data_IF_364909978235
#
_entry.id   IF_364909978235
#
_cell.length_a   1.000
_cell.length_b   1.000
_cell.length_c   1.000
_cell.angle_alpha   90.00
_cell.angle_beta   90.00
_cell.angle_gamma   90.00
#
_symmetry.space_group_name_H-M   'P 1'
#
loop_
_entity.id
_entity.type
_entity.pdbx_description
1 polymer ?
#
# COMPACT_ATOMS: atom_id res chain seq x y z
N UNK A 1 -55.24 -51.23 61.50
CA UNK A 1 -55.48 -50.07 61.44
C UNK A 1 -54.14 -49.68 62.06
N UNK A 2 -53.27 -48.62 61.89
CA UNK A 2 -52.55 -48.44 60.67
C UNK A 2 -51.18 -47.48 60.92
N UNK A 3 -49.90 -48.01 61.13
CA UNK A 3 -49.10 -47.53 60.98
C UNK A 3 -48.91 -45.99 60.46
N UNK A 4 -48.16 -45.26 60.57
CA UNK A 4 -47.64 -43.88 59.85
C UNK A 4 -46.28 -43.07 60.87
N UNK A 5 -45.17 -43.40 60.51
CA UNK A 5 -44.08 -43.07 60.47
C UNK A 5 -43.36 -41.83 61.59
N UNK A 6 -42.11 -40.90 61.94
CA UNK A 6 -41.53 -39.97 61.75
C UNK A 6 -41.71 -38.99 61.43
N UNK A 7 -41.94 -38.15 61.34
CA UNK A 7 -41.26 -36.32 60.12
C UNK A 7 -39.69 -36.24 60.57
N UNK A 8 -39.46 -36.65 59.40
CA UNK A 8 -37.75 -36.56 58.76
C UNK A 8 -38.05 -34.82 58.96
N UNK A 9 -36.03 -34.64 59.35
CA UNK A 9 -35.74 -33.28 60.17
C UNK A 9 -35.58 -32.39 58.65
N UNK A 10 -35.96 -30.88 59.25
CA UNK A 10 -36.01 -29.89 58.68
C UNK A 10 -34.86 -29.24 58.42
N UNK A 11 -34.21 -29.80 56.77
CA UNK A 11 -33.00 -29.35 56.77
C UNK A 11 -32.88 -27.90 54.91
N UNK A 12 -32.60 -26.90 56.41
CA UNK A 12 -32.31 -25.89 55.66
C UNK A 12 -31.94 -25.70 54.68
N UNK A 13 -32.61 -25.63 53.19
CA UNK A 13 -32.04 -24.52 52.06
C UNK A 13 -30.41 -24.16 52.14
N UNK A 14 -29.46 -25.10 51.52
CA UNK A 14 -27.73 -24.44 51.95
C UNK A 14 -28.49 -23.70 50.39
N UNK A 15 -28.07 -22.40 50.56
CA UNK A 15 -27.71 -21.28 49.74
C UNK A 15 -26.97 -21.75 48.27
N UNK A 16 -27.48 -21.50 47.17
CA UNK A 16 -26.56 -21.47 46.35
C UNK A 16 -24.97 -20.75 46.36
N UNK A 17 -24.24 -21.12 46.81
CA UNK A 17 -22.67 -21.09 46.65
C UNK A 17 -22.27 -20.80 45.74
N UNK A 18 -22.30 -21.85 44.89
CA UNK A 18 -21.84 -22.19 43.31
C UNK A 18 -22.59 -20.94 42.29
N UNK A 19 -23.64 -20.15 42.62
CA UNK A 19 -23.75 -19.33 41.82
C UNK A 19 -23.55 -17.93 42.66
N UNK A 20 -22.76 -17.51 43.61
CA UNK A 20 -22.08 -16.46 43.60
C UNK A 20 -20.74 -16.41 43.79
N UNK A 21 -20.14 -17.64 43.67
CA UNK A 21 -18.76 -17.81 43.47
C UNK A 21 -18.63 -17.78 41.78
N UNK A 22 -19.39 -18.52 41.30
CA UNK A 22 -19.39 -17.94 39.62
C UNK A 22 -19.36 -16.33 39.00
N UNK A 23 -20.82 -15.67 39.84
CA UNK A 23 -21.26 -13.99 39.54
C UNK A 23 -20.19 -13.34 40.11
N UNK A 24 -19.36 -13.97 40.74
CA UNK A 24 -17.92 -13.01 41.58
C UNK A 24 -16.56 -13.27 40.80
N UNK A 25 -16.35 -14.63 40.04
CA UNK A 25 -15.71 -14.80 38.90
C UNK A 25 -16.12 -13.84 38.02
N UNK A 26 -17.00 -13.67 36.93
CA UNK A 26 -17.59 -12.77 36.24
C UNK A 26 -17.39 -11.40 36.58
N UNK A 27 -17.85 -11.18 37.53
CA UNK A 27 -17.38 -9.56 38.14
C UNK A 27 -16.24 -8.90 37.61
N UNK A 28 -15.37 -10.22 38.16
CA UNK A 28 -13.66 -10.10 37.99
C UNK A 28 -13.19 -10.04 36.72
N UNK A 29 -13.89 -10.93 35.92
CA UNK A 29 -13.62 -10.97 34.56
C UNK A 29 -13.90 -10.01 33.87
N UNK A 30 -15.14 -9.39 34.16
CA UNK A 30 -15.54 -7.77 33.49
C UNK A 30 -14.52 -6.71 34.12
N UNK A 31 -14.42 -6.70 35.11
CA UNK A 31 -13.24 -5.97 35.80
C UNK A 31 -11.84 -5.80 35.46
N UNK A 32 -11.25 -6.73 34.71
CA UNK A 32 -10.13 -6.95 34.04
C UNK A 32 -10.23 -6.82 33.05
N UNK A 33 -11.39 -6.94 32.21
CA UNK A 33 -11.45 -6.55 30.62
C UNK A 33 -11.69 -5.11 30.56
N UNK A 34 -12.51 -4.66 31.69
CA UNK A 34 -12.56 -2.77 31.81
C UNK A 34 -10.74 -2.36 32.07
N UNK A 35 -10.51 -3.16 32.98
CA UNK A 35 -9.34 -2.43 33.19
C UNK A 35 -8.00 -2.38 32.09
N UNK A 36 -7.89 -3.76 31.76
CA UNK A 36 -6.96 -3.98 30.07
C UNK A 36 -6.95 -3.23 29.10
N UNK A 37 -8.80 -3.26 29.01
CA UNK A 37 -9.44 -1.91 27.58
C UNK A 37 -8.98 -0.25 28.15
N UNK A 38 -9.15 -0.05 29.67
CA UNK A 38 -8.55 1.31 30.03
C UNK A 38 -7.51 1.48 29.63
N UNK A 39 -6.61 0.79 30.17
CA UNK A 39 -4.87 0.63 30.28
C UNK A 39 -4.84 0.70 28.93
N UNK A 40 -5.53 0.05 27.70
CA UNK A 40 -5.03 0.32 26.12
C UNK A 40 -5.45 1.60 25.70
N UNK A 41 -6.85 1.93 26.04
CA UNK A 41 -6.81 4.10 25.80
C UNK A 41 -6.05 4.67 26.26
N UNK A 42 -5.38 3.86 27.38
CA UNK A 42 -4.49 5.57 28.23
C UNK A 42 -2.91 5.58 27.53
N UNK A 43 -2.10 4.36 26.52
CA UNK A 43 -1.31 4.74 25.80
C UNK A 43 -1.67 5.09 24.48
N UNK A 44 -3.05 4.88 24.12
CA UNK A 44 -3.25 4.74 22.45
C UNK A 44 -4.04 5.77 21.94
N UNK A 45 -5.05 6.52 22.87
CA UNK A 45 -6.07 7.60 22.01
C UNK A 45 -5.39 9.22 21.95
N UNK A 46 -4.88 9.02 20.92
CA UNK A 46 -5.04 10.11 19.94
C UNK A 46 -6.08 10.21 19.48
N UNK A 47 -6.94 11.19 19.54
CA UNK A 47 -8.02 11.54 19.18
C UNK A 47 -7.86 10.94 17.61
N UNK A 48 -9.05 10.46 16.79
CA UNK A 48 -8.53 10.13 15.74
C UNK A 48 -8.43 11.95 14.54
N UNK A 49 -7.87 12.08 13.87
CA UNK A 49 -7.69 13.46 13.31
C UNK A 49 -8.82 13.27 12.31
N UNK A 50 -9.70 13.67 12.29
CA UNK A 50 -11.32 13.37 10.99
C UNK A 50 -10.24 14.67 10.04
N UNK A 51 -9.92 13.92 9.02
CA UNK A 51 -9.28 14.43 7.56
C UNK A 51 -8.03 14.77 7.10
N UNK A 52 -7.84 14.41 6.26
CA UNK A 52 -5.97 13.96 5.97
C UNK A 52 -5.50 15.63 6.00
N UNK A 53 -3.91 15.40 6.65
CA UNK A 53 -3.66 16.56 7.16
C UNK A 53 -2.95 17.31 6.02
N UNK A 54 -2.31 16.19 4.96
CA UNK A 54 -2.16 16.76 3.60
C UNK A 54 -2.51 17.41 2.66
N UNK A 55 -2.00 18.90 2.27
CA UNK A 55 -2.64 19.16 0.47
C UNK A 55 -2.88 18.58 0.09
N UNK A 56 -3.82 19.19 -1.23
CA UNK A 56 -4.19 18.62 -2.40
C UNK A 56 -2.92 18.16 -3.09
N UNK A 57 -2.89 17.45 -3.98
CA UNK A 57 -1.83 16.89 -5.39
C UNK A 57 -1.59 18.45 -5.98
N UNK A 58 -2.46 19.35 -6.19
CA UNK A 58 -2.40 20.34 -7.39
C UNK A 58 -1.72 21.51 -6.54
N UNK A 59 -1.08 21.56 -5.11
CA UNK A 59 -0.82 22.52 -4.58
C UNK A 59 0.57 22.41 -5.42
N UNK A 60 1.95 23.00 -5.07
CA UNK A 60 3.01 23.16 -5.20
C UNK A 60 3.84 22.47 -4.29
N UNK A 61 4.87 21.89 -4.57
CA UNK A 61 5.79 20.89 -3.56
C UNK A 61 7.30 21.78 -3.13
N UNK A 62 7.45 21.93 -1.67
CA UNK A 62 8.59 22.61 -1.39
C UNK A 62 9.27 21.64 -0.29
N UNK A 63 10.41 21.52 -0.28
CA UNK A 63 11.51 20.24 0.63
C UNK A 63 10.69 20.43 1.86
N UNK A 64 10.28 19.55 2.33
CA UNK A 64 10.01 19.29 3.73
C UNK A 64 8.46 19.37 3.51
N UNK A 65 7.20 19.34 2.88
CA UNK A 65 6.01 19.48 2.82
C UNK A 65 5.72 18.66 1.05
N UNK A 66 6.14 17.68 1.33
CA UNK A 66 6.29 16.48 0.15
C UNK A 66 5.04 15.60 0.30
N UNK A 67 4.27 15.38 1.10
CA UNK A 67 3.31 14.58 1.44
C UNK A 67 2.03 15.36 0.96
N UNK A 68 0.73 14.55 0.17
CA UNK A 68 -0.39 14.94 -0.64
C UNK A 68 -1.17 13.82 -0.79
N UNK A 69 -2.72 14.74 -0.05
CA UNK A 69 -3.50 13.75 -0.26
C UNK A 69 -3.57 13.18 -1.78
N UNK A 70 -3.77 12.09 -1.70
CA UNK A 70 -3.69 10.81 -2.84
C UNK A 70 -5.25 10.11 -3.16
N UNK A 71 -5.66 10.02 -4.57
CA UNK A 71 -6.73 9.56 -4.94
C UNK A 71 -6.37 9.00 -6.30
N UNK A 72 -6.47 7.48 -6.53
CA UNK A 72 -5.62 6.58 -7.47
C UNK A 72 -6.59 7.19 -8.93
N UNK A 73 -8.05 7.20 -8.52
CA UNK A 73 -8.67 7.30 -9.88
C UNK A 73 -8.67 9.03 -10.70
N UNK A 74 -7.89 9.53 -10.44
CA UNK A 74 -7.65 10.81 -11.03
C UNK A 74 -6.49 11.27 -10.57
N UNK A 75 -5.52 10.91 -10.54
CA UNK A 75 -4.10 11.36 -9.64
C UNK A 75 -3.88 12.53 -10.98
N UNK A 76 -3.34 13.72 -10.95
CA UNK A 76 -2.31 14.72 -11.55
C UNK A 76 -1.37 14.30 -11.44
N UNK A 77 -0.08 15.08 -11.73
CA UNK A 77 1.22 15.41 -11.66
C UNK A 77 1.08 16.39 -10.54
N UNK A 78 1.97 16.96 -9.09
CA UNK A 78 2.25 17.57 -8.42
C UNK A 78 2.07 19.15 -9.25
N UNK A 79 1.38 19.88 -8.40
CA UNK A 79 1.53 21.44 -8.84
C UNK A 79 0.30 21.56 -10.59
N UNK A 80 0.12 20.35 -10.89
CA UNK A 80 -0.95 20.74 -11.95
C UNK A 80 -2.40 20.61 -11.58
N UNK A 81 -3.36 21.00 -12.09
CA UNK A 81 -5.11 21.11 -12.23
C UNK A 81 -5.24 19.60 -12.63
N UNK A 82 -6.26 18.83 -11.17
CA UNK A 82 -6.76 17.32 -11.99
C UNK A 82 -7.02 17.18 -13.87
N UNK A 83 -6.81 15.92 -14.03
CA UNK A 83 -6.95 16.23 -15.31
C UNK A 83 -8.18 15.78 -15.83
N UNK A 84 -9.20 15.89 -16.38
CA UNK A 84 -10.61 16.44 -17.37
C UNK A 84 -11.31 14.95 -17.47
N UNK A 85 -10.25 13.98 -17.62
CA UNK A 85 -10.34 12.71 -17.88
C UNK A 85 -9.48 11.58 -16.93
N UNK A 86 -9.96 10.70 -16.34
CA UNK A 86 -10.01 9.85 -15.77
C UNK A 86 -8.69 8.81 -15.96
N UNK A 87 -7.53 8.12 -15.10
CA UNK A 87 -6.77 7.35 -15.88
C UNK A 87 -7.75 5.76 -16.16
N UNK A 88 -7.18 4.85 -17.01
CA UNK A 88 -7.92 3.65 -17.22
C UNK A 88 -7.85 2.61 -15.31
N UNK A 89 -9.30 2.07 -15.20
CA UNK A 89 -9.16 1.51 -14.37
C UNK A 89 -8.36 0.30 -14.04
N UNK A 90 -7.56 0.10 -15.36
CA UNK A 90 -6.56 -1.49 -15.63
C UNK A 90 -5.04 -0.87 -16.68
N UNK A 91 -4.48 -1.41 -16.18
CA UNK A 91 -3.06 -0.91 -16.94
C UNK A 91 -3.09 -1.49 -18.49
N UNK A 92 -3.11 -0.10 -19.48
CA UNK A 92 -3.12 -0.27 -20.62
C UNK A 92 -2.09 -0.33 -20.94
N UNK A 93 -1.53 -1.46 -22.62
CA UNK A 93 -0.43 -1.28 -23.26
C UNK A 93 -1.29 -0.32 -24.39
N UNK A 94 -0.51 0.94 -25.07
CA UNK A 94 -0.21 1.27 -26.19
C UNK A 94 0.72 1.67 -26.59
N UNK A 95 1.39 1.13 -28.18
CA UNK A 95 2.15 0.82 -29.35
C UNK A 95 2.29 2.79 -29.47
N UNK A 96 3.21 3.39 -29.24
CA UNK A 96 3.72 4.48 -29.50
C UNK A 96 5.34 5.08 -30.09
N UNK A 97 5.30 5.97 -31.00
CA UNK A 97 6.49 6.50 -31.87
C UNK A 97 6.58 5.62 -33.00
N UNK A 98 6.04 4.83 -33.57
CA UNK A 98 6.05 4.01 -34.63
C UNK A 98 6.08 2.67 -34.12
N UNK A 99 5.92 2.16 -32.89
CA UNK A 99 6.10 0.70 -32.28
C UNK A 99 7.37 0.76 -31.77
N UNK A 100 8.10 1.64 -31.74
CA UNK A 100 9.64 1.24 -31.07
C UNK A 100 9.39 1.66 -29.85
N UNK A 101 8.33 1.74 -28.75
CA UNK A 101 8.06 2.54 -27.52
C UNK A 101 6.46 1.86 -27.49
N UNK A 102 6.23 1.76 -26.06
CA UNK A 102 5.08 1.39 -25.77
C UNK A 102 4.92 2.43 -24.14
N UNK A 103 3.19 2.59 -24.69
CA UNK A 103 2.66 3.53 -23.09
C UNK A 103 2.13 2.51 -22.17
N UNK A 104 2.07 2.57 -20.70
CA UNK A 104 1.69 2.02 -19.98
C UNK A 104 0.74 2.76 -19.02
N UNK A 105 -0.43 2.97 -19.16
CA UNK A 105 -1.12 3.61 -18.53
C UNK A 105 -2.16 3.51 -17.80
N UNK A 106 -2.85 3.75 -16.95
CA UNK A 106 -4.06 3.10 -15.94
C UNK A 106 -3.32 2.34 -14.08
N UNK A 107 -4.28 1.83 -13.84
CA UNK A 107 -4.43 1.21 -12.84
C UNK A 107 -3.45 -0.09 -12.77
N UNK A 108 -2.66 -0.63 -12.46
CA UNK A 108 -1.83 -1.96 -12.37
C UNK A 108 -3.01 -2.97 -11.62
N UNK A 109 -3.60 -3.40 -12.57
CA UNK A 109 -4.62 -5.20 -11.01
C UNK A 109 -3.67 -6.22 -11.58
N UNK A 110 -4.28 -7.25 -10.69
CA UNK A 110 -4.05 -8.55 -10.10
C UNK A 110 -3.96 -8.99 -11.93
N UNK A 111 -2.66 -10.00 -12.22
CA UNK A 111 -2.88 -10.40 -13.25
C UNK A 111 -2.45 -9.77 -14.42
N UNK A 112 -1.77 -8.40 -14.50
CA UNK A 112 -1.54 -7.69 -15.38
C UNK A 112 0.08 -7.51 -15.83
N UNK A 113 0.45 -8.50 -14.83
CA UNK A 113 2.15 -8.77 -15.20
C UNK A 113 2.05 -10.29 -16.88
N UNK A 114 1.12 -10.86 -16.45
CA UNK A 114 1.28 -12.21 -16.84
C UNK A 114 0.81 -11.44 -18.67
N UNK A 115 -0.16 -10.59 -18.45
CA UNK A 115 -1.20 -9.90 -19.74
C UNK A 115 -0.13 -8.85 -20.22
N UNK A 116 0.55 -8.21 -19.67
CA UNK A 116 1.42 -7.00 -20.20
C UNK A 116 2.75 -7.50 -20.70
N UNK A 117 3.20 -8.70 -20.16
CA UNK A 117 4.76 -9.37 -20.90
C UNK A 117 4.11 -10.08 -21.80
N UNK A 118 3.02 -10.64 -22.65
CA UNK A 118 2.17 -10.71 -23.31
C UNK A 118 2.66 -10.40 -24.72
N UNK A 119 1.74 -9.45 -24.22
CA UNK A 119 1.35 -7.89 -25.10
C UNK A 119 2.83 -7.46 -25.79
N UNK A 120 3.64 -7.06 -24.84
CA UNK A 120 4.71 -6.42 -25.20
C UNK A 120 6.24 -7.37 -25.94
N UNK A 121 6.17 -8.83 -25.82
CA UNK A 121 6.53 -9.70 -26.10
C UNK A 121 5.97 -9.83 -27.78
N UNK A 122 4.70 -9.83 -27.92
CA UNK A 122 4.13 -9.98 -29.06
C UNK A 122 4.11 -8.72 -30.06
N UNK A 123 4.72 -7.85 -30.02
CA UNK A 123 4.95 -6.53 -30.57
C UNK A 123 6.19 -6.41 -31.68
N UNK A 124 5.40 -6.06 -32.83
CA UNK A 124 6.86 -5.68 -34.00
C UNK A 124 6.69 -4.33 -34.38
N UNK A 125 7.58 -3.40 -34.55
CA UNK A 125 8.81 -4.12 -33.95
C UNK A 125 8.87 -4.12 -32.42
N UNK A 126 9.46 -4.99 -31.89
CA UNK A 126 9.94 -4.86 -30.24
C UNK A 126 10.20 -3.18 -29.64
N UNK A 127 9.20 -3.04 -28.85
CA UNK A 127 9.94 -1.47 -28.00
C UNK A 127 11.25 -1.80 -27.49
N UNK A 128 11.87 -0.57 -27.53
CA UNK A 128 13.04 -0.29 -26.79
C UNK A 128 13.04 0.66 -25.18
N UNK A 129 11.56 0.94 -25.63
CA UNK A 129 11.28 1.98 -24.65
C UNK A 129 9.99 1.76 -23.38
N UNK A 130 9.78 1.94 -22.88
CA UNK A 130 8.23 1.65 -21.97
C UNK A 130 8.26 3.29 -21.63
N UNK A 131 6.75 3.90 -21.59
CA UNK A 131 6.38 4.79 -20.87
C UNK A 131 5.55 4.86 -20.01
N UNK A 132 5.44 5.42 -18.62
CA UNK A 132 4.71 5.26 -17.33
C UNK A 132 4.10 6.41 -17.39
N UNK A 133 2.52 6.27 -17.04
CA UNK A 133 1.92 7.07 -16.74
C UNK A 133 0.29 6.56 -15.79
N UNK A 134 0.70 5.97 -14.22
CA UNK A 134 0.20 4.97 -13.42
C UNK A 134 0.03 5.76 -12.39
N UNK A 135 -1.18 5.90 -11.62
CA UNK A 135 -1.63 5.63 -9.50
C UNK A 135 -1.16 4.58 -9.22
N UNK A 136 -0.86 3.58 -10.21
CA UNK A 136 0.02 2.22 -9.09
C UNK A 136 -1.44 1.23 -8.80
N UNK A 137 -1.16 0.19 -7.88
CA UNK A 137 -1.89 -0.93 -7.77
C UNK A 137 -1.45 -1.88 -7.20
N UNK A 138 -1.71 -2.93 -7.40
CA UNK A 138 -0.75 -4.13 -7.29
C UNK A 138 0.85 -4.17 -7.22
N UNK A 139 1.25 -4.34 -6.50
CA UNK A 139 2.84 -4.08 -5.99
C UNK A 139 3.37 -5.60 -6.49
N UNK A 140 2.90 -7.02 -6.36
CA UNK A 140 2.87 -8.27 -6.74
C UNK A 140 3.16 -7.82 -8.42
N UNK A 141 1.98 -7.56 -9.14
CA UNK A 141 2.30 -7.35 -10.79
C UNK A 141 3.66 -6.19 -10.93
N UNK A 142 3.65 -5.43 -10.14
CA UNK A 142 4.24 -4.35 -10.49
C UNK A 142 5.81 -4.92 -10.24
N UNK A 143 6.06 -5.43 -9.76
CA UNK A 143 7.29 -6.42 -9.32
C UNK A 143 7.85 -7.35 -10.12
N UNK A 144 6.76 -8.00 -10.92
CA UNK A 144 6.78 -8.98 -11.85
C UNK A 144 7.36 -8.74 -13.22
N UNK A 145 6.51 -7.27 -13.36
CA UNK A 145 6.33 -6.80 -14.50
C UNK A 145 7.46 -5.79 -14.73
N UNK A 146 8.45 -5.22 -13.65
CA UNK A 146 9.79 -4.35 -13.60
C UNK A 146 10.90 -5.68 -13.82
N UNK A 147 10.63 -6.60 -13.31
CA UNK A 147 12.06 -7.82 -13.76
C UNK A 147 11.71 -8.12 -14.79
N UNK A 148 10.55 -8.16 -15.70
CA UNK A 148 10.56 -8.55 -17.08
C UNK A 148 11.23 -7.47 -17.88
N UNK A 149 10.99 -6.25 -17.59
CA UNK A 149 11.42 -4.75 -18.34
C UNK A 149 12.82 -5.01 -18.02
N UNK A 150 13.44 -5.36 -16.79
CA UNK A 150 14.75 -5.61 -16.14
C UNK A 150 15.40 -6.34 -17.95
N UNK A 151 15.34 -7.93 -17.68
CA UNK A 151 15.65 -8.62 -18.22
C UNK A 151 15.79 -8.74 -19.41
N UNK A 152 14.84 -7.98 -20.31
CA UNK A 152 14.82 -8.02 -21.92
C UNK A 152 15.20 -6.27 -22.16
N UNK A 153 15.99 -5.88 -21.08
CA UNK A 153 16.69 -4.41 -21.59
C UNK A 153 15.83 -3.04 -22.01
N UNK A 154 14.34 -3.52 -21.62
CA UNK A 154 13.64 -1.98 -21.90
C UNK A 154 13.88 -0.69 -21.24
N UNK A 155 14.07 0.08 -21.69
CA UNK A 155 14.40 1.76 -21.11
C UNK A 155 12.69 1.87 -20.11
N UNK A 156 13.04 2.78 -19.34
CA UNK A 156 11.70 2.95 -18.69
C UNK A 156 11.75 5.01 -18.56
N UNK A 157 10.66 5.68 -18.66
CA UNK A 157 10.24 6.57 -18.92
C UNK A 157 9.16 7.17 -18.66
N UNK A 158 8.99 7.97 -18.01
CA UNK A 158 7.52 9.16 -17.68
C UNK A 158 7.94 10.36 -19.13
N UNK A 159 6.84 10.39 -19.23
CA UNK A 159 6.22 12.17 -20.33
C UNK A 159 6.51 12.86 -19.47
N UNK A 160 6.55 14.22 -20.24
CA UNK A 160 6.22 15.39 -19.34
C UNK A 160 4.32 15.40 -19.11
N UNK A 161 4.79 15.58 -17.87
CA UNK A 161 3.33 15.87 -17.19
C UNK A 161 2.36 14.34 -16.95
N UNK A 162 3.45 13.43 -16.82
CA UNK A 162 3.10 11.63 -16.86
C UNK A 162 3.16 11.84 -15.16
N UNK A 163 2.36 11.06 -14.27
CA UNK A 163 2.67 10.40 -12.99
C UNK A 163 2.92 8.95 -13.02
N UNK A 164 3.76 8.96 -11.73
CA UNK A 164 4.22 7.62 -11.78
C UNK A 164 4.29 7.23 -9.93
N UNK A 165 2.89 6.99 -9.23
CA UNK A 165 2.12 6.79 -8.21
C UNK A 165 2.26 5.30 -7.69
N UNK A 166 2.74 5.02 -5.83
CA UNK A 166 1.98 4.02 -5.50
C UNK A 166 3.24 2.87 -5.65
N UNK A 167 2.68 2.35 -6.74
CA UNK A 167 3.30 0.79 -7.01
C UNK A 167 3.92 1.07 -8.48
N UNK A 168 3.81 1.80 -8.96
CA UNK A 168 4.03 2.47 -10.31
C UNK A 168 5.76 2.34 -10.24
N UNK A 169 6.41 3.20 -8.93
CA UNK A 169 8.11 3.03 -8.93
C UNK A 169 8.42 1.47 -9.52
N UNK A 170 7.92 0.78 -9.54
CA UNK A 170 8.60 -0.51 -9.31
C UNK A 170 8.75 -1.09 -10.64
N UNK A 171 7.87 -0.60 -11.69
CA UNK A 171 7.75 -0.67 -13.14
C UNK A 171 8.87 0.27 -13.83
N UNK A 172 9.04 1.33 -13.10
CA UNK A 172 10.10 2.60 -13.64
C UNK A 172 11.51 1.80 -13.18
N UNK A 173 12.05 1.50 -12.17
CA UNK A 173 12.96 1.25 -11.75
C UNK A 173 13.81 -0.09 -12.46
N UNK A 174 12.86 -1.19 -12.77
CA UNK A 174 13.20 -2.07 -13.50
C UNK A 174 13.23 -1.55 -15.56
N UNK A 175 13.78 -0.25 -15.84
CA UNK A 175 14.32 0.24 -16.47
C UNK A 175 15.69 0.09 -16.81
N UNK A 176 16.37 -0.62 -17.68
CA UNK A 176 17.66 -0.93 -17.88
C UNK A 176 18.39 0.66 -18.18
N UNK A 177 17.38 1.52 -18.12
CA UNK A 177 18.19 3.21 -18.18
C UNK A 177 16.77 3.83 -18.23
N UNK A 178 16.46 5.19 -17.16
CA UNK A 178 15.53 5.88 -16.41
C UNK A 178 15.23 6.97 -16.88
N UNK A 179 14.79 7.22 -17.21
CA UNK A 179 14.39 8.94 -17.47
C UNK A 179 13.04 9.28 -16.84
N UNK A 180 13.19 10.44 -16.02
CA UNK A 180 12.39 11.09 -15.52
C UNK A 180 12.25 12.85 -15.76
N UNK A 181 11.12 13.14 -16.63
CA UNK A 181 11.35 14.72 -16.91
C UNK A 181 10.80 15.21 -15.73
N UNK A 182 11.52 16.97 -15.10
CA UNK A 182 11.15 18.23 -14.25
C UNK A 182 9.46 18.03 -14.03
N UNK A 183 8.35 17.93 -15.38
CA UNK A 183 7.22 17.93 -14.80
C UNK A 183 6.64 16.35 -14.34
N UNK A 184 7.33 15.31 -14.14
CA UNK A 184 7.08 14.17 -14.41
C UNK A 184 6.82 14.23 -12.92
N UNK A 185 6.48 13.25 -12.11
CA UNK A 185 5.91 12.98 -10.89
C UNK A 185 5.91 11.17 -10.33
N UNK A 186 7.19 11.15 -9.99
CA UNK A 186 7.59 9.52 -9.16
C UNK A 186 6.58 10.02 -7.28
N UNK A 187 5.90 9.01 -6.71
CA UNK A 187 5.95 9.38 -4.93
C UNK A 187 5.44 7.66 -4.90
N UNK A 188 5.73 7.67 -3.17
CA UNK A 188 5.76 6.51 -2.76
C UNK A 188 5.25 6.74 -1.57
N UNK A 189 4.01 5.82 -1.02
CA UNK A 189 3.11 5.23 0.29
C UNK A 189 3.13 3.95 0.62
N UNK A 190 3.23 3.60 1.80
CA UNK A 190 2.56 2.52 2.25
C UNK A 190 2.07 1.29 1.54
N UNK A 191 2.65 0.11 1.13
CA UNK A 191 1.84 -0.99 0.13
C UNK A 191 1.67 -1.89 1.31
N UNK A 192 -0.25 -2.47 0.65
CA UNK A 192 -0.83 -3.20 1.23
C UNK A 192 -0.32 -4.18 0.28
N UNK A 193 0.56 -5.62 0.88
CA UNK A 193 0.06 -6.99 0.24
C UNK A 193 -0.88 -7.41 0.03
N UNK A 194 -1.80 -7.83 -1.06
CA UNK A 194 -3.12 -8.16 -1.05
C UNK A 194 -3.50 -9.20 -0.09
N UNK A 195 -4.40 -8.32 0.91
CA UNK A 195 -5.47 -9.25 1.95
C UNK A 195 -6.67 -8.77 2.11
N UNK A 196 -7.86 -9.63 2.16
CA UNK A 196 -8.84 -9.20 2.47
C UNK A 196 -8.92 -8.94 3.73
N UNK A 197 -9.59 -8.18 4.30
CA UNK A 197 -10.16 -7.50 5.94
C UNK A 197 -10.68 -8.04 6.46
N UNK A 198 -10.52 -9.64 6.13
CA UNK A 198 -10.75 -11.03 7.21
C UNK A 198 -9.70 -11.76 8.20
N UNK A 199 -8.35 -10.99 7.86
CA UNK A 199 -7.23 -12.14 8.10
C UNK A 199 -7.33 -11.50 9.68
N UNK A 200 -7.20 -12.50 10.71
CA UNK A 200 -6.22 -11.77 12.01
C UNK A 200 -5.46 -11.24 11.84
N UNK A 201 -5.12 -10.26 12.87
CA UNK A 201 -3.50 -8.93 12.55
C UNK A 201 -2.53 -9.06 12.62
N UNK A 202 -2.23 -10.17 13.36
CA UNK A 202 -1.07 -11.33 13.62
C UNK A 202 -0.85 -11.49 12.11
N UNK A 203 -1.32 -12.02 11.50
CA UNK A 203 -0.99 -12.49 9.96
C UNK A 203 -0.83 -11.34 9.18
N UNK A 204 -1.67 -10.73 9.24
CA UNK A 204 -1.73 -9.34 8.23
C UNK A 204 -0.09 -9.03 8.72
N UNK A 205 0.34 -8.65 9.47
CA UNK A 205 1.89 -8.34 10.14
C UNK A 205 2.63 -9.31 9.44
N UNK A 206 2.52 -10.33 9.86
CA UNK A 206 4.06 -11.62 9.02
C UNK A 206 4.03 -11.25 7.21
N UNK A 207 2.84 -11.34 6.89
CA UNK A 207 2.91 -10.96 5.60
C UNK A 207 3.27 -9.84 4.81
N UNK A 208 3.06 -8.72 6.11
CA UNK A 208 3.22 -7.36 5.73
C UNK A 208 4.61 -7.19 5.62
N UNK A 209 5.51 -7.74 6.43
CA UNK A 209 7.08 -7.65 7.06
C UNK A 209 7.88 -8.32 5.75
N UNK A 210 7.54 -9.71 5.40
CA UNK A 210 7.82 -10.55 4.08
C UNK A 210 8.00 -9.70 2.78
N UNK A 211 7.05 -9.09 2.80
CA UNK A 211 6.25 -8.50 1.78
C UNK A 211 7.46 -7.45 1.20
N UNK A 212 7.67 -6.21 2.96
CA UNK A 212 8.46 -5.06 2.29
C UNK A 212 9.98 -5.65 2.46
N UNK A 213 10.88 -6.83 2.94
CA UNK A 213 11.89 -7.45 2.72
C UNK A 213 11.61 -8.08 1.39
N UNK A 214 10.75 -8.12 0.39
CA UNK A 214 10.95 -8.38 -1.07
C UNK A 214 11.04 -7.49 -2.05
N UNK A 215 10.36 -6.12 -1.01
CA UNK A 215 10.50 -4.91 -1.81
C UNK A 215 11.88 -4.19 -1.94
N UNK A 216 12.41 -4.22 -0.76
CA UNK A 216 14.09 -3.35 -0.21
C UNK A 216 14.72 -4.64 -1.34
N UNK A 217 14.80 -6.35 -1.56
CA UNK A 217 15.45 -6.44 -1.99
C UNK A 217 15.03 -6.12 -3.67
N UNK A 218 14.12 -6.16 -4.09
CA UNK A 218 14.06 -5.76 -5.18
C UNK A 218 14.42 -4.34 -5.76
N UNK A 219 14.38 -3.39 -4.72
CA UNK A 219 14.57 -1.83 -5.04
C UNK A 219 16.61 -2.06 -5.02
N UNK A 220 17.34 -2.72 -3.88
CA UNK A 220 18.23 -3.02 -4.56
C UNK A 220 18.78 -3.34 -5.53
N UNK A 221 18.25 -4.59 -6.18
CA UNK A 221 18.48 -5.22 -7.56
C UNK A 221 18.49 -4.68 -8.37
N UNK A 222 17.88 -3.87 -8.73
CA UNK A 222 17.45 -2.49 -8.86
C UNK A 222 18.31 -1.51 -9.06
N UNK A 223 19.40 -0.94 -8.12
CA UNK A 223 20.29 -0.30 -7.59
C UNK A 223 19.20 1.03 -7.09
N UNK A 224 18.35 0.94 -6.45
CA UNK A 224 17.50 1.75 -5.98
C UNK A 224 18.37 1.49 -4.25
N UNK A 225 18.71 2.95 -3.81
CA UNK A 225 18.86 3.06 -2.46
C UNK A 225 17.44 2.67 -1.33
N UNK A 226 17.46 1.07 -0.80
CA UNK A 226 16.29 0.83 0.33
C UNK A 226 15.67 1.85 0.73
N UNK A 227 16.50 2.93 1.11
CA UNK A 227 16.36 4.21 2.51
C UNK A 227 14.85 4.71 2.13
N UNK A 228 14.58 5.01 0.54
CA UNK A 228 13.62 5.57 -0.06
C UNK A 228 12.60 5.09 0.38
N UNK A 229 12.23 3.62 1.34
CA UNK A 229 10.90 3.51 1.79
C UNK A 229 10.96 3.61 2.53
N UNK A 230 11.73 4.41 3.55
CA UNK A 230 11.24 5.47 5.07
C UNK A 230 10.10 6.46 4.56
N UNK A 231 9.77 7.18 3.57
CA UNK A 231 9.09 7.62 2.90
C UNK A 231 7.26 7.21 2.63
N UNK A 232 7.75 5.87 1.99
CA UNK A 232 6.72 4.68 1.58
C UNK A 232 6.30 5.06 2.89
N UNK A 233 6.88 4.18 4.08
CA UNK A 233 6.43 3.41 5.11
C UNK A 233 5.64 4.40 5.98
N UNK A 234 6.08 5.20 6.26
CA UNK A 234 5.64 6.54 7.20
C UNK A 234 4.07 7.23 6.56
N UNK A 235 4.19 7.12 5.06
CA UNK A 235 3.02 8.09 4.49
C UNK A 235 1.81 6.91 4.28
N UNK A 236 0.48 7.21 4.71
CA UNK A 236 -0.54 6.66 4.77
C UNK A 236 -1.13 6.34 3.42
N UNK A 237 -1.82 5.48 2.67
CA UNK A 237 -2.62 4.78 2.16
C UNK A 237 -3.71 6.17 1.15
N UNK A 238 -3.84 6.74 1.72
CA UNK A 238 -5.21 7.57 1.65
C UNK A 238 -4.09 9.46 1.15
N UNK A 239 -2.59 8.99 0.99
CA UNK A 239 -1.49 10.24 1.13
C UNK A 239 -0.77 9.35 0.35
N UNK A 240 0.16 10.44 -0.51
CA UNK A 240 0.98 10.25 -1.10
C UNK A 240 2.87 11.20 -1.01
N UNK A 241 3.45 10.66 -0.72
CA UNK A 241 4.98 11.66 -0.58
C UNK A 241 5.56 11.72 -1.89
N UNK A 242 5.50 12.75 -2.66
CA UNK A 242 5.91 13.00 -3.81
C UNK A 242 7.92 13.29 -3.66
N UNK A 243 8.59 12.90 -4.59
CA UNK A 243 9.67 12.31 -4.88
C UNK A 243 10.37 13.78 -5.31
N UNK A 244 11.06 14.57 -4.64
CA UNK A 244 12.06 15.73 -5.33
C UNK A 244 13.07 15.45 -6.27
N UNK A 245 13.59 16.33 -7.17
CA UNK A 245 14.10 15.75 -8.26
C UNK A 245 15.90 15.32 -8.01
N UNK A 246 15.98 15.88 -6.27
CA UNK A 246 17.43 15.78 -6.00
C UNK A 246 17.05 14.13 -5.27
N UNK A 247 15.74 13.87 -4.31
CA UNK A 247 15.40 12.48 -4.41
C UNK A 247 15.65 11.14 -5.20
N UNK A 248 15.25 11.73 -6.53
CA UNK A 248 15.24 11.03 -7.65
C UNK A 248 16.88 10.65 -7.60
N UNK A 249 17.47 11.55 -7.57
CA UNK A 249 19.41 11.20 -7.92
C UNK A 249 19.42 10.51 -6.87
N UNK A 250 19.35 10.93 -5.29
CA UNK A 250 19.49 10.46 -3.94
C UNK A 250 19.42 9.14 -4.04
N UNK A 251 18.58 8.88 -4.68
CA UNK A 251 17.74 7.26 -4.36
C UNK A 251 17.92 6.27 -5.52
N UNK A 252 18.82 6.97 -6.80
CA UNK A 252 19.19 6.36 -7.81
C UNK A 252 17.91 6.14 -8.54
N UNK A 253 17.12 6.66 -9.01
CA UNK A 253 16.01 6.74 -9.82
C UNK A 253 16.24 7.18 -11.40
N UNK A 254 17.27 8.43 -10.88
CA UNK A 254 17.61 8.58 -12.13
C UNK A 254 19.25 9.00 -12.48
N UNK A 255 20.16 9.00 -12.99
CA UNK A 255 21.55 9.28 -12.89
C UNK A 255 22.18 10.27 -12.14
N UNK A 256 22.87 10.02 -11.50
CA UNK A 256 23.82 11.80 -11.10
C UNK A 256 24.32 12.66 -12.75
N UNK A 257 24.01 13.64 -12.38
CA UNK A 257 24.83 14.72 -13.35
C UNK A 257 26.12 14.68 -13.27
#
# INVERSE_FOLDING_TARGET
MSDSAPSEADAAPRKPVVGRVLMGVLIFQLGLAVLLFWGDLGEGLRLPAFGPKAPELTEPIRPGDQTRRFRPDRAPNSGQPMPDTALPDRLILTPVSGGRAALLEGTIDAGDAERIVKQLADLEPAPEQVYLNSPGGSVQDALELGRYLRREGLNTALREGDICYSACPYLLVGGASRDVPDSGSVGVHQHYFGQSTILPAFVAVEDIQRGQGAVMRYLDEMGIDPLVMQHALVTPPDEIYVLLPDELRRYGFIPEE
#
